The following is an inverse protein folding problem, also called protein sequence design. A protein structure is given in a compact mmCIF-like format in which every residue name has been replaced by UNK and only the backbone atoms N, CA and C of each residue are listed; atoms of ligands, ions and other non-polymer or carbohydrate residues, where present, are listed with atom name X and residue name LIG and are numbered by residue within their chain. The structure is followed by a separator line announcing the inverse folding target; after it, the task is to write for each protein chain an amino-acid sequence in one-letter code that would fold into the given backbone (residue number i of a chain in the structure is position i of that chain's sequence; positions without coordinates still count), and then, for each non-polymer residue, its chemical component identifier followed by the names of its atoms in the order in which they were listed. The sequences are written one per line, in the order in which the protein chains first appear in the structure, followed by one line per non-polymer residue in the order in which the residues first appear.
data_IF_972909542880
#
_entry.id   IF_972909542880
#
_cell.length_a   1.000
_cell.length_b   1.000
_cell.length_c   1.000
_cell.angle_alpha   90.00
_cell.angle_beta   90.00
_cell.angle_gamma   90.00
#
_symmetry.space_group_name_H-M   'P 1'
#
loop_
_entity.id
_entity.type
_entity.pdbx_description
1 polymer ?
#
# COMPACT_ATOMS: atom_id res chain seq x y z
N UNK A 1 31.04 -19.11 -10.63
CA UNK A 1 30.85 -17.66 -9.86
C UNK A 1 28.98 -18.04 -9.88
N UNK A 2 28.87 -18.09 -8.37
CA UNK A 2 27.37 -18.07 -7.68
C UNK A 2 27.03 -17.14 -7.55
N UNK A 3 25.77 -16.66 -8.53
CA UNK A 3 25.16 -15.35 -8.38
C UNK A 3 24.32 -15.33 -7.29
N UNK A 4 24.73 -14.61 -6.30
CA UNK A 4 23.79 -14.02 -5.04
C UNK A 4 22.58 -13.06 -5.27
N UNK A 5 21.88 -12.97 -4.51
CA UNK A 5 21.09 -11.67 -4.86
C UNK A 5 19.31 -12.07 -4.68
N UNK A 6 18.49 -12.01 -3.59
CA UNK A 6 17.53 -11.92 -3.44
C UNK A 6 16.92 -10.77 -4.68
N UNK A 7 15.90 -11.13 -5.73
CA UNK A 7 15.41 -9.71 -6.45
C UNK A 7 14.15 -10.02 -5.38
N UNK A 8 13.28 -8.48 -4.81
CA UNK A 8 11.96 -8.35 -4.64
C UNK A 8 11.39 -7.69 -5.22
N UNK A 9 11.52 -7.64 -6.99
CA UNK A 9 10.65 -7.33 -7.82
C UNK A 9 9.77 -7.28 -8.09
N UNK A 10 9.12 -5.71 -8.18
CA UNK A 10 7.63 -5.66 -8.53
C UNK A 10 7.41 -6.32 -9.86
N UNK A 11 6.36 -6.94 -9.81
CA UNK A 11 6.27 -7.51 -11.54
C UNK A 11 4.82 -7.32 -11.83
N UNK A 12 4.32 -6.76 -13.03
CA UNK A 12 3.10 -6.47 -13.70
C UNK A 12 2.79 -7.81 -14.51
N UNK A 13 1.75 -8.20 -14.71
CA UNK A 13 1.54 -9.24 -15.49
C UNK A 13 0.31 -8.53 -15.95
N UNK A 14 0.90 -8.68 -17.85
CA UNK A 14 -0.40 -7.74 -18.69
C UNK A 14 -1.12 -9.02 -19.49
N UNK A 15 -2.49 -9.11 -19.12
CA UNK A 15 -3.67 -9.84 -19.38
C UNK A 15 -3.67 -9.74 -21.04
N UNK A 16 -3.59 -11.16 -21.91
CA UNK A 16 -4.29 -10.79 -23.22
C UNK A 16 -5.55 -10.77 -23.40
N UNK A 17 -6.24 -10.55 -24.51
CA UNK A 17 -7.75 -10.36 -24.92
C UNK A 17 -8.25 -11.75 -24.04
N UNK A 18 -7.29 -13.05 -24.76
CA UNK A 18 -8.22 -14.28 -24.71
C UNK A 18 -7.50 -14.17 -22.72
N UNK A 19 -7.62 -14.18 -21.59
CA UNK A 19 -7.16 -14.43 -20.85
C UNK A 19 -6.71 -16.19 -20.34
N UNK A 20 -7.87 -16.77 -20.88
CA UNK A 20 -7.17 -18.62 -20.37
C UNK A 20 -6.32 -18.95 -21.23
N UNK A 21 -5.56 -18.07 -22.51
CA UNK A 21 -4.46 -17.92 -23.16
C UNK A 21 -3.41 -18.10 -21.92
N UNK A 22 -3.14 -19.05 -21.38
CA UNK A 22 -2.15 -18.57 -20.07
C UNK A 22 -0.49 -18.31 -20.77
N UNK A 23 -0.45 -18.67 -22.10
CA UNK A 23 0.64 -18.43 -22.97
C UNK A 23 1.08 -17.15 -23.48
N UNK A 24 -0.09 -16.37 -23.41
CA UNK A 24 -0.06 -14.91 -24.31
C UNK A 24 -0.15 -13.91 -22.80
N UNK A 25 0.15 -14.08 -21.55
CA UNK A 25 0.57 -13.14 -20.63
C UNK A 25 2.14 -12.77 -20.79
N UNK A 26 1.77 -11.40 -20.64
CA UNK A 26 3.28 -10.96 -20.95
C UNK A 26 3.80 -10.34 -19.35
N UNK A 27 4.96 -10.46 -19.31
CA UNK A 27 5.57 -10.02 -17.93
C UNK A 27 6.32 -8.77 -18.02
N UNK A 28 6.20 -8.29 -17.33
CA UNK A 28 6.81 -6.61 -17.11
C UNK A 28 7.54 -6.47 -15.49
N UNK A 29 8.88 -6.29 -15.68
CA UNK A 29 9.11 -5.90 -14.17
C UNK A 29 9.19 -4.00 -13.75
N UNK A 30 8.05 -3.71 -13.46
CA UNK A 30 7.74 -2.37 -13.18
C UNK A 30 8.98 -1.63 -12.32
N UNK A 31 9.07 -2.59 -11.15
CA UNK A 31 10.65 -2.03 -10.15
C UNK A 31 11.59 -3.06 -9.99
N UNK A 32 12.85 -3.03 -10.27
CA UNK A 32 13.70 -3.97 -9.73
C UNK A 32 13.87 -3.42 -8.63
N UNK A 33 13.87 -4.44 -7.60
CA UNK A 33 13.61 -4.38 -6.23
C UNK A 33 15.13 -4.61 -5.44
N UNK A 34 16.18 -4.73 -4.76
CA UNK A 34 17.23 -5.28 -4.68
C UNK A 34 17.33 -5.03 -2.66
N UNK A 35 16.09 -4.65 -2.55
CA UNK A 35 16.97 -4.30 -0.52
C UNK A 35 15.70 -4.59 -0.02
N UNK A 36 14.11 -4.12 -0.66
CA UNK A 36 12.87 -4.10 0.08
C UNK A 36 12.13 -5.27 0.15
N UNK A 37 11.83 -5.89 0.93
CA UNK A 37 10.70 -7.11 0.78
C UNK A 37 9.40 -6.21 0.73
N UNK A 38 8.75 -6.65 -0.45
CA UNK A 38 7.49 -6.18 -0.46
C UNK A 38 6.40 -7.57 -0.12
N UNK A 39 5.62 -6.93 0.99
CA UNK A 39 5.01 -7.62 1.70
C UNK A 39 3.12 -7.11 1.40
N UNK A 40 2.80 -6.28 0.62
CA UNK A 40 1.33 -5.67 0.49
C UNK A 40 1.59 -4.91 -0.78
N UNK A 41 0.67 -5.06 -1.90
CA UNK A 41 0.38 -4.46 -2.79
C UNK A 41 -1.02 -3.35 -2.89
N UNK A 42 -1.24 -2.72 -3.24
CA UNK A 42 -2.51 -2.35 -3.85
C UNK A 42 -2.34 -1.42 -4.66
N UNK A 43 -3.39 -1.28 -5.91
CA UNK A 43 -3.73 0.12 -7.09
C UNK A 43 -5.40 0.58 -7.13
N UNK A 44 -4.14 2.09 -7.34
CA UNK A 44 -4.99 3.25 -7.17
C UNK A 44 -4.76 4.46 -8.04
N UNK A 45 -5.24 5.26 -9.05
CA UNK A 45 -4.46 7.00 -9.27
C UNK A 45 -4.20 7.48 -8.08
N UNK A 46 -3.21 7.32 -7.70
CA UNK A 46 -2.59 8.12 -6.94
C UNK A 46 -1.83 9.85 -6.98
N UNK A 47 -1.86 9.99 -8.71
CA UNK A 47 -1.63 11.54 -8.71
C UNK A 47 -2.69 12.16 -9.81
N UNK A 48 -4.37 11.44 -9.79
CA UNK A 48 -4.88 11.93 -10.50
C UNK A 48 -5.15 12.18 -12.07
N UNK A 49 -4.14 11.30 -12.69
CA UNK A 49 -3.67 11.14 -14.15
C UNK A 49 -4.83 10.46 -14.72
N UNK A 50 -5.23 9.66 -14.06
CA UNK A 50 -6.29 8.70 -14.61
C UNK A 50 -5.94 7.25 -14.66
N UNK A 51 -4.66 7.16 -14.74
CA UNK A 51 -4.03 6.00 -15.16
C UNK A 51 -4.00 5.42 -13.27
N UNK A 52 -3.41 3.92 -13.06
CA UNK A 52 -3.14 3.16 -12.08
C UNK A 52 -2.11 2.80 -11.94
N UNK A 53 -1.52 3.82 -10.47
CA UNK A 53 -0.61 3.37 -9.86
C UNK A 53 -0.30 2.35 -9.12
N UNK A 54 0.46 2.20 -8.35
CA UNK A 54 0.86 0.93 -7.54
C UNK A 54 1.59 1.12 -6.14
N UNK A 55 1.03 1.79 -5.14
CA UNK A 55 1.23 1.18 -3.36
C UNK A 55 2.03 -0.10 -3.46
N UNK A 56 2.85 -0.18 -2.38
CA UNK A 56 3.33 -0.83 -1.81
C UNK A 56 3.72 -1.04 -0.51
N UNK A 57 3.53 -2.15 0.87
CA UNK A 57 4.44 -1.59 1.83
C UNK A 57 5.64 -3.12 2.16
N UNK A 58 6.36 -2.28 2.62
CA UNK A 58 7.32 -3.34 3.38
C UNK A 58 8.00 -3.29 4.57
N UNK A 59 7.40 -4.34 4.87
CA UNK A 59 7.22 -4.91 6.20
C UNK A 59 8.95 -5.03 7.09
N UNK A 60 10.18 -5.13 6.58
CA UNK A 60 11.11 -5.59 7.13
C UNK A 60 12.17 -4.27 6.96
N UNK A 61 11.46 -3.03 6.44
CA UNK A 61 12.24 -2.26 5.99
C UNK A 61 11.87 -1.05 6.19
N UNK A 62 10.75 -1.02 6.84
CA UNK A 62 9.80 0.10 7.48
C UNK A 62 9.29 1.32 5.85
N UNK A 63 8.71 0.75 5.14
CA UNK A 63 8.84 1.25 4.10
C UNK A 63 7.13 1.24 3.38
N UNK A 64 6.57 2.44 3.06
CA UNK A 64 5.69 2.80 2.36
C UNK A 64 5.61 3.59 1.04
N UNK A 65 4.99 3.17 -0.18
CA UNK A 65 6.02 3.83 -1.10
C UNK A 65 4.43 3.40 -1.94
N UNK A 66 5.00 4.34 -3.64
CA UNK A 66 3.93 4.35 -4.42
C UNK A 66 5.12 4.34 -5.56
N UNK A 67 4.71 3.37 -7.02
CA UNK A 67 5.33 3.38 -7.94
C UNK A 67 4.40 4.13 -9.39
N UNK A 68 4.36 5.21 -10.34
CA UNK A 68 4.08 5.59 -10.86
C UNK A 68 3.78 5.55 -11.95
N UNK A 69 2.94 5.04 -12.49
CA UNK A 69 2.59 4.30 -14.10
C UNK A 69 2.12 5.47 -14.69
N UNK A 70 3.51 6.50 -15.64
CA UNK A 70 3.56 7.05 -16.52
C UNK A 70 3.47 6.48 -17.97
N UNK A 71 2.54 5.08 -18.22
CA UNK A 71 2.36 4.49 -19.26
C UNK A 71 3.25 3.16 -19.84
N UNK A 72 4.78 3.88 -19.27
CA UNK A 72 5.88 3.06 -19.26
C UNK A 72 5.30 1.02 -18.91
N UNK A 73 5.90 0.17 -19.27
CA UNK A 73 6.07 -0.82 -19.02
C UNK A 73 6.90 -1.59 -18.15
N UNK A 74 8.14 -0.79 -17.60
CA UNK A 74 9.17 -0.94 -17.13
C UNK A 74 9.81 0.29 -16.31
N UNK A 75 10.59 -0.04 -15.28
CA UNK A 75 11.08 1.39 -14.67
C UNK A 75 10.34 2.56 -14.39
N UNK A 76 8.95 2.18 -13.59
CA UNK A 76 8.36 2.89 -12.92
C UNK A 76 8.95 4.12 -12.12
N UNK A 77 8.72 5.00 -11.73
CA UNK A 77 9.10 6.18 -10.29
C UNK A 77 9.01 5.60 -9.27
N UNK A 78 9.83 5.24 -8.35
CA UNK A 78 9.34 5.01 -7.23
C UNK A 78 9.39 6.86 -6.16
N UNK A 79 7.89 6.71 -5.36
CA UNK A 79 8.46 7.84 -4.42
C UNK A 79 7.37 7.06 -3.10
N UNK A 80 8.34 7.52 -1.99
CA UNK A 80 8.41 7.25 -0.58
C UNK A 80 7.05 8.31 -0.35
N UNK A 81 5.94 7.30 0.55
CA UNK A 81 5.40 8.18 1.31
C UNK A 81 5.19 8.20 2.60
N UNK A 82 6.13 7.64 3.57
CA UNK A 82 6.42 7.12 4.80
C UNK A 82 7.83 6.40 5.16
N UNK A 83 8.76 6.42 5.71
CA UNK A 83 10.20 5.46 5.51
C UNK A 83 10.40 5.14 7.21
N UNK A 84 9.46 5.45 8.10
CA UNK A 84 9.43 5.44 9.43
C UNK A 84 8.27 4.45 9.54
N UNK A 85 7.02 4.08 8.99
CA UNK A 85 6.23 3.20 9.42
C UNK A 85 7.02 1.29 9.61
N UNK A 86 6.91 1.69 11.22
CA UNK A 86 7.29 0.01 11.25
C UNK A 86 6.65 -1.46 11.36
N UNK A 87 7.25 -2.33 10.22
CA UNK A 87 5.98 -3.16 9.71
C UNK A 87 4.84 -2.68 9.16
N UNK A 88 4.73 -2.11 8.12
CA UNK A 88 3.42 -1.97 7.40
C UNK A 88 2.90 -3.41 6.52
N UNK A 89 1.74 -3.50 6.96
CA UNK A 89 1.40 -5.48 6.31
C UNK A 89 -0.18 -4.88 5.19
N UNK A 90 -0.71 -4.04 5.59
CA UNK A 90 -1.97 -3.84 4.77
C UNK A 90 -1.41 -2.29 3.76
N UNK A 91 -2.63 -2.18 2.87
CA UNK A 91 -2.14 -0.82 2.21
C UNK A 91 -4.30 -1.07 1.92
N UNK A 92 -4.71 0.66 1.58
CA UNK A 92 -5.61 0.88 0.61
C UNK A 92 -5.67 2.25 -0.06
N UNK A 93 -6.25 2.44 -0.92
CA UNK A 93 -6.09 3.68 -1.78
C UNK A 93 -7.64 3.74 -2.21
N UNK A 94 -7.80 4.86 -1.76
CA UNK A 94 -9.01 5.80 -1.74
C UNK A 94 -9.10 7.21 -1.16
N UNK A 95 -9.99 8.02 -1.69
CA UNK A 95 -10.89 9.52 -1.48
C UNK A 95 -10.91 9.08 0.07
N UNK A 96 -10.50 9.07 1.04
CA UNK A 96 -11.40 9.15 2.65
C UNK A 96 -11.53 10.39 2.67
N UNK A 97 -11.12 11.60 3.01
CA UNK A 97 -11.39 12.49 2.94
C UNK A 97 -12.06 13.80 2.42
N UNK A 98 -12.88 12.91 1.29
CA UNK A 98 -13.50 13.81 -0.13
C UNK A 98 -12.60 15.00 -0.78
N UNK A 99 -11.89 15.42 -0.48
CA UNK A 99 -10.88 16.47 -1.55
C UNK A 99 -11.08 15.94 -2.99
N UNK A 100 -11.07 15.04 -3.51
CA UNK A 100 -11.06 14.55 -4.70
C UNK A 100 -9.61 13.98 -5.34
N UNK A 101 -8.96 13.76 -4.27
CA UNK A 101 -7.62 13.09 -4.64
C UNK A 101 -7.58 11.60 -3.80
N UNK A 102 -7.15 10.24 -4.20
CA UNK A 102 -7.20 9.55 -3.54
C UNK A 102 -5.45 9.10 -2.48
N UNK A 103 -6.03 8.86 -1.50
CA UNK A 103 -5.44 8.77 0.22
C UNK A 103 -5.09 7.33 0.25
N UNK A 104 -3.54 6.99 1.03
CA UNK A 104 -3.01 5.61 1.65
C UNK A 104 -4.00 5.60 2.84
N UNK A 105 -4.71 4.61 2.88
CA UNK A 105 -4.79 4.06 4.19
C UNK A 105 -3.36 2.80 4.75
N UNK A 106 -2.95 2.83 5.58
CA UNK A 106 -2.12 1.89 6.12
C UNK A 106 -2.38 1.00 7.29
N UNK A 107 -1.88 0.10 7.43
CA UNK A 107 -1.85 -0.68 9.04
C UNK A 107 -0.58 -1.28 9.23
N UNK A 108 -0.22 -0.42 10.47
CA UNK A 108 1.36 -1.21 10.99
C UNK A 108 1.10 -1.85 11.99
N UNK A 109 1.51 -3.22 12.32
CA UNK A 109 1.15 -4.41 13.13
C UNK A 109 2.81 -4.83 13.74
N UNK A 110 3.29 -3.93 14.78
CA UNK A 110 4.35 -4.62 15.79
C UNK A 110 3.38 -4.74 16.85
N UNK A 111 2.88 -6.26 16.90
CA UNK A 111 1.94 -6.76 17.62
C UNK A 111 3.08 -6.98 19.19
N UNK A 112 3.83 -6.94 19.52
CA UNK A 112 4.34 -6.99 20.50
C UNK A 112 4.42 -5.32 21.56
N UNK A 113 4.37 -4.54 20.74
CA UNK A 113 4.29 -3.29 20.88
C UNK A 113 2.34 -2.66 20.61
N UNK A 114 2.20 -3.11 19.98
CA UNK A 114 0.79 -2.84 19.37
C UNK A 114 0.82 -2.49 17.83
N UNK A 115 -0.18 -1.99 17.26
CA UNK A 115 -0.36 -1.69 15.98
C UNK A 115 -1.13 0.33 15.67
N UNK A 116 -0.74 0.36 14.64
CA UNK A 116 -1.38 1.55 13.94
C UNK A 116 -2.45 1.96 12.84
N UNK A 117 -3.45 2.35 12.67
CA UNK A 117 -3.95 2.39 11.70
C UNK A 117 -3.93 3.94 10.53
N UNK A 118 -2.66 3.98 10.36
CA UNK A 118 -2.51 5.47 9.59
C UNK A 118 -3.02 5.35 7.92
N UNK A 119 -3.38 7.01 8.40
CA UNK A 119 -4.27 8.36 7.15
C UNK A 119 -3.02 8.96 6.27
N UNK A 120 -2.69 8.85 5.16
CA UNK A 120 -1.65 9.44 4.65
C UNK A 120 -2.49 9.92 3.47
N UNK A 121 -2.80 11.19 3.77
CA UNK A 121 -2.90 12.08 2.61
C UNK A 121 -2.17 13.15 1.93
N UNK A 122 -1.88 14.08 0.67
CA UNK A 122 -0.88 14.78 0.20
C UNK A 122 -1.73 16.60 -0.27
N UNK A 123 -0.97 17.23 0.09
CA UNK A 123 -1.26 18.54 -0.81
C UNK A 123 -0.42 18.68 -1.84
N UNK A 124 -0.40 19.21 -2.93
CA UNK A 124 0.16 19.55 -4.38
C UNK A 124 0.63 18.17 -5.26
N UNK A 125 1.94 17.99 -5.77
CA UNK A 125 2.53 17.08 -6.35
C UNK A 125 3.47 15.89 -5.07
N UNK A 126 2.04 14.58 -5.57
CA UNK A 126 2.42 13.33 -4.47
C UNK A 126 3.70 12.76 -4.99
N UNK A 127 4.59 13.49 -5.96
CA UNK A 127 6.05 12.59 -6.39
C UNK A 127 6.77 13.41 -5.14
N UNK A 128 6.46 14.35 -4.48
CA UNK A 128 7.42 15.09 -3.51
C UNK A 128 6.82 14.66 -2.11
N UNK A 129 7.74 13.30 -1.44
CA UNK A 129 7.51 12.76 -0.16
C UNK A 129 6.69 13.70 0.67
N UNK A 130 7.87 15.03 0.90
CA UNK A 130 7.19 16.24 2.16
C UNK A 130 5.92 16.67 2.15
N UNK A 131 5.51 16.18 1.07
CA UNK A 131 4.03 16.84 0.91
C UNK A 131 2.82 16.16 1.08
N UNK A 132 3.02 14.45 1.57
CA UNK A 132 2.86 13.52 2.50
C UNK A 132 2.43 13.94 3.59
N UNK A 133 1.14 13.75 4.51
CA UNK A 133 1.10 14.09 5.76
C UNK A 133 0.21 12.66 6.66
N UNK A 134 1.12 12.67 7.62
CA UNK A 134 0.27 10.76 8.37
C UNK A 134 -0.32 11.28 9.49
N UNK A 135 -1.76 11.02 9.46
CA UNK A 135 -2.59 10.89 10.49
C UNK A 135 -2.82 10.08 11.19
N UNK A 136 -2.92 9.37 12.54
CA UNK A 136 -3.53 8.50 13.02
C UNK A 136 -4.88 8.39 13.26
N UNK A 137 -5.59 7.52 12.63
CA UNK A 137 -7.13 7.12 12.71
C UNK A 137 -6.89 5.97 14.27
N UNK A 138 -6.15 5.20 14.13
CA UNK A 138 -6.41 4.79 15.56
C UNK A 138 -4.84 3.97 16.10
N UNK A 139 -4.87 4.06 17.56
CA UNK A 139 -4.07 3.17 17.76
C UNK A 139 -4.48 1.62 18.63
N UNK A 140 -3.91 0.77 18.92
CA UNK A 140 -4.17 -0.70 19.05
C UNK A 140 -2.57 -1.11 20.28
N UNK A 141 -3.47 -1.66 21.57
CA UNK A 141 -2.16 -1.53 22.54
C UNK A 141 -1.41 -3.21 22.58
N UNK A 142 -0.08 -2.97 23.01
CA UNK A 142 0.39 -3.98 22.68
C UNK A 142 -0.39 -5.60 23.29
N UNK A 143 -0.33 -6.42 22.22
CA UNK A 143 -0.84 -7.68 22.02
C UNK A 143 -1.67 -7.73 21.01
N UNK A 144 -2.11 -6.58 20.50
CA UNK A 144 -3.49 -6.10 19.41
C UNK A 144 -2.61 -5.48 18.20
N UNK A 145 -3.24 -5.74 17.40
CA UNK A 145 -2.34 -5.03 15.98
C UNK A 145 -3.71 -5.69 14.77
N UNK A 146 -3.58 -4.39 13.58
CA UNK A 146 -4.39 -4.88 12.70
C UNK A 146 -3.52 -5.47 11.52
N UNK A 147 -4.36 -7.03 11.59
CA UNK A 147 -3.78 -8.10 10.31
C UNK A 147 -4.12 -7.41 8.76
N UNK A 148 -5.68 -7.28 9.17
CA UNK A 148 -5.92 -6.23 7.78
C UNK A 148 -7.34 -5.62 8.11
N UNK A 149 -7.35 -4.47 6.98
CA UNK A 149 -8.90 -3.93 7.03
C UNK A 149 -9.49 -3.83 5.51
N UNK A 150 -10.76 -3.41 5.85
CA UNK A 150 -11.74 -3.08 4.32
C UNK A 150 -12.16 -1.94 4.53
N UNK A 151 -12.45 -1.19 3.13
CA UNK A 151 -13.02 0.13 3.76
C UNK A 151 -14.18 0.29 2.44
N UNK A 152 -15.51 0.77 3.08
CA UNK A 152 -16.81 0.88 2.39
C UNK A 152 -17.60 1.58 3.27
N UNK A 153 -18.95 2.24 2.65
CA UNK A 153 -19.63 2.90 3.41
C UNK A 153 -20.97 2.09 4.07
N UNK A 154 -20.51 1.84 5.83
CA UNK A 154 -20.88 0.74 5.97
C UNK A 154 -22.66 1.23 6.52
N UNK A 155 -22.96 2.73 7.26
CA UNK A 155 -24.28 2.94 7.65
C UNK A 155 -24.97 3.74 6.91
N UNK A 156 -24.28 3.95 5.63
CA UNK A 156 -25.02 4.77 4.57
C UNK A 156 -25.07 5.91 4.66
N UNK A 157 -24.39 6.70 5.93
CA UNK A 157 -24.01 8.13 5.56
C UNK A 157 -23.23 8.72 4.16
N UNK A 158 -22.61 7.98 3.23
CA UNK A 158 -21.74 7.81 1.86
C UNK A 158 -20.01 8.79 2.66
N UNK A 159 -20.04 8.49 4.09
CA UNK A 159 -18.64 8.64 4.51
C UNK A 159 -17.82 7.43 4.13
N UNK A 160 -16.60 7.21 3.86
CA UNK A 160 -15.98 5.86 4.17
C UNK A 160 -15.86 5.20 5.10
N UNK A 161 -16.64 4.64 6.08
CA UNK A 161 -15.88 3.38 6.70
C UNK A 161 -14.43 2.91 6.89
N UNK A 162 -14.15 2.34 8.02
CA UNK A 162 -13.18 1.84 8.03
C UNK A 162 -13.66 0.14 9.00
N UNK A 163 -13.24 -0.84 8.23
CA UNK A 163 -13.93 -2.06 9.43
C UNK A 163 -12.37 -2.95 9.78
N UNK A 164 -11.98 -3.40 10.54
CA UNK A 164 -10.54 -4.22 10.81
C UNK A 164 -10.41 -5.45 11.64
N UNK A 165 -9.78 -6.26 10.87
CA UNK A 165 -9.58 -7.65 11.79
C UNK A 165 -8.03 -7.99 12.55
N UNK A 166 -8.43 -7.92 13.77
CA UNK A 166 -7.33 -8.49 14.61
C UNK A 166 -6.57 -9.81 14.96
N UNK A 167 -5.55 -9.71 14.34
CA UNK A 167 -4.72 -10.91 15.30
C UNK A 167 -4.64 -11.56 16.33
N UNK A 168 -5.12 -11.42 17.06
CA UNK A 168 -5.26 -12.08 19.00
C UNK A 168 -6.49 -11.49 19.18
N UNK A 169 -7.26 -12.13 19.82
CA UNK A 169 -8.71 -11.87 20.48
C UNK A 169 -8.59 -11.26 21.62
N UNK A 170 -9.78 -10.03 21.92
CA UNK A 170 -9.41 -9.71 22.92
C UNK A 170 -10.14 -11.34 24.08
N UNK A 171 -8.97 -11.51 25.19
CA UNK A 171 -8.96 -11.06 26.76
C UNK A 171 -9.97 -10.42 27.55
N UNK A 172 -10.76 -10.34 27.37
CA UNK A 172 -12.00 -9.48 28.26
C UNK A 172 -11.87 -10.46 29.32
N UNK A 173 -11.22 -9.67 30.15
CA UNK A 173 -11.58 -9.90 31.75
C UNK A 173 -12.96 -9.26 32.78
#
# INVERSE_FOLDING_TARGET
MAGDYRRYDIIWYEAPEDITDISAWEKHIIYQNNSHRVYHIEVGDIDGDGDQDVVFASKTDNDLGWLENNGSSTDWRVTWIDNSCTRSFNTRVADLDRDGQNDVIASEDDTPKGGTLHFYSYSGDPRIQRNWVDRRIASFPAGEGVSVFEIADIDGDGDLDIVTGNHQGDVYV
#
